data_IF_196967429042
#
_entry.id   IF_196967429042
#
_cell.length_a   1.000
_cell.length_b   1.000
_cell.length_c   1.000
_cell.angle_alpha   90.00
_cell.angle_beta   90.00
_cell.angle_gamma   90.00
#
_symmetry.space_group_name_H-M   'P 1'
#
loop_
_entity.id
_entity.type
_entity.pdbx_description
1 polymer ?
#
# COMPACT_ATOMS: atom_id res chain seq x y z
N UNK A 1 19.75 -5.62 2.73
CA UNK A 1 21.00 -4.65 3.26
C UNK A 1 20.53 -3.66 4.24
N UNK A 2 21.39 -3.39 5.62
CA UNK A 2 21.55 -1.93 6.37
C UNK A 2 21.22 -0.95 5.70
N UNK A 3 20.13 0.15 5.54
CA UNK A 3 20.59 1.12 5.45
C UNK A 3 19.56 2.50 6.46
N UNK A 4 20.03 3.53 6.44
CA UNK A 4 19.57 4.75 7.29
C UNK A 4 18.37 5.31 6.97
N UNK A 5 17.23 5.67 7.35
CA UNK A 5 16.35 6.58 6.76
C UNK A 5 16.33 7.80 5.52
N UNK A 6 17.41 8.23 5.63
CA UNK A 6 18.19 9.09 4.33
C UNK A 6 18.65 8.15 3.18
N UNK A 7 19.34 7.43 3.51
CA UNK A 7 19.66 6.40 2.06
C UNK A 7 18.26 5.75 1.69
N UNK A 8 18.05 5.41 2.50
CA UNK A 8 16.34 4.92 1.84
C UNK A 8 15.61 5.60 1.23
N UNK A 9 15.13 6.56 1.54
CA UNK A 9 14.80 7.76 1.30
C UNK A 9 14.76 8.31 -0.37
N UNK A 10 16.47 8.05 -0.44
CA UNK A 10 17.25 8.39 -1.58
C UNK A 10 16.88 7.37 -2.94
N UNK A 11 17.29 6.11 -2.46
CA UNK A 11 16.44 4.73 -2.70
C UNK A 11 15.48 4.51 -3.70
N UNK A 12 14.45 5.33 -2.43
CA UNK A 12 12.93 4.97 -3.09
C UNK A 12 12.84 6.57 -3.96
N UNK A 13 13.77 7.57 -3.90
CA UNK A 13 13.45 8.15 -4.84
C UNK A 13 12.32 9.45 -3.92
N UNK A 14 12.34 9.96 -2.23
CA UNK A 14 10.90 9.67 -1.82
C UNK A 14 11.80 11.08 -0.62
N UNK A 15 10.77 11.77 -0.71
CA UNK A 15 10.83 12.61 0.75
C UNK A 15 11.26 12.04 2.01
N UNK A 16 12.13 12.22 3.24
CA UNK A 16 12.27 11.35 4.36
C UNK A 16 11.17 11.45 5.34
N UNK A 17 10.24 12.57 4.89
CA UNK A 17 8.78 12.16 5.69
C UNK A 17 7.90 11.32 5.42
N UNK A 18 8.27 10.89 3.84
CA UNK A 18 7.65 9.54 3.67
C UNK A 18 7.90 8.76 4.15
N UNK A 19 9.60 8.54 4.17
CA UNK A 19 9.71 7.13 5.00
C UNK A 19 9.23 7.02 6.78
N UNK A 20 9.13 8.30 7.43
CA UNK A 20 7.83 8.50 8.80
C UNK A 20 6.59 7.95 8.43
N UNK A 21 6.17 8.50 7.75
CA UNK A 21 4.67 7.78 7.34
C UNK A 21 4.66 6.48 6.83
N UNK A 22 6.11 5.97 6.37
CA UNK A 22 5.99 4.05 6.25
C UNK A 22 5.69 3.95 7.56
N UNK A 23 6.61 4.56 8.50
CA UNK A 23 7.00 3.92 9.81
C UNK A 23 5.32 3.54 10.51
N UNK A 24 4.74 5.10 10.65
CA UNK A 24 3.59 4.85 11.56
C UNK A 24 2.56 4.12 10.63
N UNK A 25 2.88 3.65 9.30
CA UNK A 25 2.26 2.50 8.72
C UNK A 25 2.15 1.07 9.08
N UNK A 26 3.43 0.71 10.15
CA UNK A 26 3.75 -0.72 10.55
C UNK A 26 5.26 -0.95 9.41
N UNK A 27 5.77 -0.20 8.66
CA UNK A 27 7.28 -0.50 7.80
C UNK A 27 8.44 -1.41 8.93
N UNK A 28 8.46 -2.18 8.41
CA UNK A 28 9.75 -3.39 9.31
C UNK A 28 11.02 -2.28 9.36
N UNK A 29 11.26 -2.43 10.76
CA UNK A 29 12.85 -1.59 11.55
C UNK A 29 13.12 -2.74 12.05
N UNK A 30 14.80 -2.51 11.53
CA UNK A 30 16.13 -3.65 11.79
C UNK A 30 16.41 -2.81 13.21
N UNK A 31 16.78 -1.93 13.66
CA UNK A 31 16.63 -1.60 15.51
C UNK A 31 16.82 0.11 14.82
N UNK A 32 16.80 0.25 16.27
CA UNK A 32 16.85 2.11 16.46
C UNK A 32 15.28 2.65 16.68
N UNK A 33 15.14 3.46 16.33
CA UNK A 33 13.69 4.49 16.22
C UNK A 33 13.06 5.35 17.18
N UNK A 34 13.72 5.03 18.68
CA UNK A 34 13.96 5.85 19.58
C UNK A 34 13.98 7.28 19.43
N UNK A 35 13.70 8.32 20.50
CA UNK A 35 14.10 9.40 20.53
C UNK A 35 15.59 9.74 21.02
N UNK A 36 16.67 10.35 19.59
CA UNK A 36 17.67 10.32 19.68
C UNK A 36 18.86 8.85 19.25
N UNK A 37 17.56 8.29 18.50
CA UNK A 37 18.64 6.77 18.60
C UNK A 37 18.48 6.70 16.76
N UNK A 38 19.60 6.63 15.73
CA UNK A 38 19.24 6.45 14.22
C UNK A 38 18.65 5.26 14.10
N UNK A 39 17.24 5.46 12.90
CA UNK A 39 16.48 4.31 12.85
C UNK A 39 17.27 3.44 11.62
N UNK A 40 17.56 2.29 11.73
CA UNK A 40 18.09 1.36 10.79
C UNK A 40 17.09 1.03 10.26
N UNK A 41 17.03 0.59 8.91
CA UNK A 41 16.39 -0.42 8.04
C UNK A 41 16.76 -1.71 7.61
N UNK A 42 16.47 -2.54 7.63
CA UNK A 42 16.55 -3.94 5.89
C UNK A 42 16.16 -4.01 4.92
N UNK A 43 16.81 -2.89 4.06
CA UNK A 43 16.03 -2.66 3.06
C UNK A 43 15.47 -3.85 2.21
N UNK A 44 15.68 -4.77 2.54
CA UNK A 44 14.69 -6.35 1.92
C UNK A 44 13.70 -6.46 2.31
N UNK A 45 13.03 -6.29 3.75
CA UNK A 45 12.18 -6.30 4.43
C UNK A 45 11.49 -5.09 4.16
N UNK A 46 12.14 -3.53 4.16
CA UNK A 46 11.04 -2.56 3.32
C UNK A 46 10.56 -2.36 1.95
N UNK A 47 11.05 -3.45 1.15
CA UNK A 47 10.84 -3.46 -0.46
C UNK A 47 9.70 -4.49 -0.14
N UNK A 48 9.98 -5.74 0.69
CA UNK A 48 8.70 -6.62 0.56
C UNK A 48 7.58 -6.43 1.05
N UNK A 49 7.84 -5.64 2.43
CA UNK A 49 6.37 -4.36 3.03
C UNK A 49 5.84 -3.56 1.84
N UNK A 50 6.84 -3.08 0.99
CA UNK A 50 5.92 -1.79 -0.09
C UNK A 50 5.70 -2.23 -1.21
N UNK A 51 5.77 -4.02 -1.85
CA UNK A 51 5.89 -4.58 -2.41
C UNK A 51 4.09 -5.10 -2.14
N UNK A 52 4.06 -5.28 -0.38
CA UNK A 52 2.58 -6.30 -0.56
C UNK A 52 1.52 -4.54 0.07
N UNK A 53 2.60 -3.38 0.60
CA UNK A 53 1.52 -2.11 0.35
C UNK A 53 0.69 -2.00 -0.69
N UNK A 54 1.48 -1.78 -1.96
CA UNK A 54 0.64 -1.16 -3.14
C UNK A 54 0.28 -2.45 -3.97
N UNK A 55 0.54 -3.90 -3.23
CA UNK A 55 -0.68 -4.68 -3.79
C UNK A 55 -1.77 -4.53 -3.45
N UNK A 56 -1.68 -4.25 -1.42
CA UNK A 56 -3.47 -4.05 -1.22
C UNK A 56 -4.00 -3.12 -2.04
N UNK A 57 -2.98 -2.04 -1.69
CA UNK A 57 -3.96 -0.61 -2.90
C UNK A 57 -4.63 -0.71 -3.89
N UNK A 58 -3.73 -1.66 -4.56
CA UNK A 58 -4.73 -2.17 -6.25
C UNK A 58 -5.66 -2.90 -6.14
N UNK A 59 -5.34 -4.13 -5.16
CA UNK A 59 -6.86 -5.23 -4.82
C UNK A 59 -7.66 -4.18 -4.30
N UNK A 60 -7.82 -3.19 -3.44
CA UNK A 60 -8.53 -2.49 -2.75
C UNK A 60 -9.40 -1.67 -4.54
N UNK A 61 -8.57 -0.93 -5.54
CA UNK A 61 -9.26 -0.63 -6.30
C UNK A 61 -10.03 -1.46 -7.68
N UNK A 62 -9.60 -2.92 -7.49
CA UNK A 62 -10.10 -3.49 -8.19
C UNK A 62 -11.42 -4.09 -7.51
N UNK A 63 -11.53 -4.60 -6.34
CA UNK A 63 -12.58 -5.02 -5.67
C UNK A 63 -13.43 -3.80 -5.77
N UNK A 64 -13.27 -2.34 -5.59
CA UNK A 64 -14.48 -1.63 -6.00
C UNK A 64 -14.74 -1.81 -7.35
N UNK A 65 -14.03 -1.73 -8.96
CA UNK A 65 -14.32 -2.27 -10.00
C UNK A 65 -15.25 -3.10 -9.89
N UNK A 66 -14.92 -3.86 -9.41
CA UNK A 66 -15.77 -5.50 -10.03
C UNK A 66 -17.29 -4.98 -9.20
N UNK A 67 -17.36 -4.54 -8.33
CA UNK A 67 -18.25 -4.13 -7.33
C UNK A 67 -19.28 -3.44 -8.19
N UNK A 68 -18.71 -2.32 -8.85
CA UNK A 68 -19.46 -1.50 -9.69
C UNK A 68 -19.72 -1.69 -10.77
N UNK A 69 -19.11 -2.86 -11.73
CA UNK A 69 -19.55 -3.82 -12.39
C UNK A 69 -20.80 -4.30 -12.24
N UNK A 70 -20.79 -5.04 -11.08
CA UNK A 70 -21.53 -6.06 -10.70
C UNK A 70 -23.64 -5.14 -10.16
N UNK A 71 -23.03 -4.31 -10.06
CA UNK A 71 -24.20 -3.08 -9.57
C UNK A 71 -24.63 -2.76 -10.72
N UNK A 72 -23.95 -2.41 -11.83
CA UNK A 72 -24.59 -1.99 -13.18
C UNK A 72 -24.94 -3.17 -13.75
N UNK A 73 -24.48 -4.40 -13.97
CA UNK A 73 -25.06 -5.73 -14.63
C UNK A 73 -26.41 -6.24 -13.97
N UNK A 74 -26.56 -6.16 -12.55
CA UNK A 74 -27.89 -6.30 -11.78
C UNK A 74 -28.98 -5.12 -12.07
N UNK A 75 -28.59 -3.52 -12.50
CA UNK A 75 -29.16 -3.00 -13.05
C UNK A 75 -29.67 -2.79 -14.24
N UNK A 76 -28.84 -3.43 -15.18
CA UNK A 76 -29.62 -3.68 -16.84
C UNK A 76 -30.15 -4.89 -16.55
N UNK A 77 -30.50 -5.62 -15.87
CA UNK A 77 -31.26 -7.11 -15.83
C UNK A 77 -32.97 -6.06 -15.43
N UNK A 78 -33.07 -5.54 -16.12
CA UNK A 78 -34.72 -5.43 -16.61
C UNK A 78 -35.43 -6.59 -16.39
N UNK A 79 -36.67 -6.40 -15.11
CA UNK A 79 -37.58 -7.67 -14.92
C UNK A 79 -38.14 -7.04 -16.34
N UNK A 80 -38.25 -8.45 -17.27
CA UNK A 80 -39.01 -8.49 -18.55
C UNK A 80 -40.22 -8.22 -18.01
N UNK A 81 -40.97 -7.18 -18.49
CA UNK A 81 -42.64 -7.11 -19.34
C UNK A 81 -42.40 -8.36 -19.84
N UNK A 82 -42.87 -9.63 -19.65
CA UNK A 82 -42.94 -10.75 -20.18
C UNK A 82 -44.64 -10.66 -20.13
N UNK A 83 -45.41 -9.80 -20.60
CA UNK A 83 -47.03 -10.10 -20.44
C UNK A 83 -47.42 -10.81 -21.70
N UNK A 84 -47.92 -11.60 -21.35
CA UNK A 84 -48.28 -12.61 -22.47
C UNK A 84 -49.41 -12.92 -23.33
#
# INVERSE_FOLDING_TARGET
MKVNKKRLAEFFNVDPRTIERWQSQGMPLASGGGKGVEAVFDSAAVIEWYAERDAAIENEKLRKEVDDLRAAAESDLVPGSIDY
#
